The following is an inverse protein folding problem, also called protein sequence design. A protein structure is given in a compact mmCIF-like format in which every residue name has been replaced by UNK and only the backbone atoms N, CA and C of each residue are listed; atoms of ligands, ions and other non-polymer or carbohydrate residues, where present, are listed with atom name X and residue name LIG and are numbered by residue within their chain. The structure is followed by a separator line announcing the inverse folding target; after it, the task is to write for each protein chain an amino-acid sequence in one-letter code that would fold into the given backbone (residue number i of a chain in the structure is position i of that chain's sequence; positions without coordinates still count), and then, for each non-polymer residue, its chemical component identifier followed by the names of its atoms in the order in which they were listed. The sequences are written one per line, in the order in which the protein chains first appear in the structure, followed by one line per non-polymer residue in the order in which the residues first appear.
data_IF_644617542731
#
_entry.id   IF_644617542731
#
_cell.length_a   1.000
_cell.length_b   1.000
_cell.length_c   1.000
_cell.angle_alpha   90.00
_cell.angle_beta   90.00
_cell.angle_gamma   90.00
#
_symmetry.space_group_name_H-M   'P 1'
#
loop_
_entity.id
_entity.type
_entity.pdbx_description
1 polymer ?
#
# COMPACT_ATOMS: atom_id res chain seq x y z
N UNK A 1 -2.82 -10.66 18.10
CA UNK A 1 -4.18 -10.21 17.32
C UNK A 1 -4.77 -10.80 16.18
N UNK A 2 -4.20 -11.22 15.37
CA UNK A 2 -3.99 -12.48 14.59
C UNK A 2 -5.28 -13.56 15.00
N UNK A 3 -5.26 -14.18 16.46
CA UNK A 3 -6.24 -14.88 16.60
C UNK A 3 -7.57 -14.60 16.85
N UNK A 4 -7.55 -13.28 16.78
CA UNK A 4 -9.10 -12.25 16.86
C UNK A 4 -10.25 -12.14 15.59
N UNK A 5 -9.96 -12.66 14.67
CA UNK A 5 -10.52 -12.20 13.51
C UNK A 5 -11.23 -13.44 13.12
N UNK A 6 -10.72 -14.35 13.36
CA UNK A 6 -11.36 -15.60 12.83
C UNK A 6 -13.01 -16.45 13.84
N UNK A 7 -12.75 -15.64 14.80
CA UNK A 7 -13.90 -16.05 16.08
C UNK A 7 -13.84 -14.92 16.47
N UNK A 8 -15.30 -14.37 16.24
CA UNK A 8 -15.63 -13.33 17.10
C UNK A 8 -16.47 -13.20 18.26
N UNK A 9 -16.12 -14.76 18.98
CA UNK A 9 -16.29 -15.46 20.29
C UNK A 9 -14.86 -15.37 21.17
N UNK A 10 -15.42 -14.58 22.86
CA UNK A 10 -14.17 -14.35 23.29
C UNK A 10 -13.75 -15.34 24.22
N UNK A 11 -14.20 -16.73 23.22
CA UNK A 11 -13.75 -18.10 24.20
C UNK A 11 -12.21 -18.42 24.42
N UNK A 12 -12.29 -17.98 25.76
CA UNK A 12 -10.88 -18.16 26.78
C UNK A 12 -10.87 -19.66 26.17
N UNK A 13 -9.65 -19.73 25.33
CA UNK A 13 -9.12 -21.29 25.80
C UNK A 13 -8.63 -21.50 26.34
N UNK A 14 -7.86 -23.06 27.12
CA UNK A 14 -7.19 -23.29 28.69
C UNK A 14 -5.78 -22.72 27.84
N UNK A 15 -5.05 -22.51 28.53
CA UNK A 15 -3.60 -22.26 28.27
C UNK A 15 -2.79 -23.11 27.46
N UNK A 16 -3.38 -24.15 27.79
CA UNK A 16 -2.50 -25.54 27.01
C UNK A 16 -3.07 -25.89 25.74
N UNK A 17 -4.01 -25.54 25.42
CA UNK A 17 -4.47 -25.24 24.25
C UNK A 17 -4.04 -23.96 23.33
N UNK A 18 -3.96 -23.16 23.99
CA UNK A 18 -3.03 -22.25 22.80
C UNK A 18 -1.47 -22.38 23.30
N UNK A 19 -0.68 -23.15 23.63
CA UNK A 19 0.35 -23.39 23.53
C UNK A 19 0.58 -24.76 22.35
N UNK A 20 0.00 -25.76 22.64
CA UNK A 20 -0.66 -26.85 21.53
C UNK A 20 -0.69 -25.75 20.02
N UNK A 21 -1.88 -24.87 19.95
CA UNK A 21 -1.86 -24.15 19.13
C UNK A 21 -0.30 -23.64 18.15
N UNK A 22 0.48 -22.64 19.37
CA UNK A 22 1.48 -22.32 18.80
C UNK A 22 2.68 -23.27 18.48
N UNK A 23 3.25 -24.27 18.95
CA UNK A 23 3.73 -25.11 18.62
C UNK A 23 3.32 -26.37 17.56
N UNK A 24 2.06 -26.22 17.10
CA UNK A 24 1.29 -26.98 15.85
C UNK A 24 2.09 -25.53 14.42
N UNK A 25 1.39 -24.42 14.75
CA UNK A 25 1.92 -22.79 14.07
C UNK A 25 3.59 -23.31 13.73
N UNK A 26 4.18 -23.39 14.62
CA UNK A 26 5.81 -23.46 14.66
C UNK A 26 5.80 -24.27 13.65
N UNK A 27 5.75 -25.73 13.83
CA UNK A 27 5.84 -27.02 12.80
C UNK A 27 5.75 -26.79 11.67
N UNK A 28 4.73 -26.24 11.39
CA UNK A 28 3.50 -25.88 9.90
C UNK A 28 4.53 -24.61 9.68
N UNK A 29 5.01 -23.69 10.51
CA UNK A 29 6.15 -23.10 9.58
C UNK A 29 7.40 -23.51 9.46
N UNK A 30 8.01 -24.24 10.33
CA UNK A 30 9.09 -24.59 10.39
C UNK A 30 9.27 -25.68 9.56
N UNK A 31 8.21 -26.35 8.33
CA UNK A 31 7.74 -27.02 7.53
C UNK A 31 7.56 -26.18 6.33
N UNK A 32 7.25 -25.38 6.12
CA UNK A 32 6.96 -24.24 4.89
C UNK A 32 8.55 -23.56 4.73
N UNK A 33 8.96 -23.52 5.98
CA UNK A 33 10.40 -22.62 5.13
C UNK A 33 11.45 -23.42 5.01
N UNK A 34 12.16 -25.21 5.18
CA UNK A 34 12.30 -25.69 4.89
C UNK A 34 12.46 -25.91 3.05
N UNK A 35 10.83 -26.24 2.93
CA UNK A 35 10.76 -26.00 1.51
C UNK A 35 10.86 -24.75 0.80
N UNK A 36 10.98 -23.51 1.46
CA UNK A 36 10.99 -22.47 0.87
C UNK A 36 12.44 -22.06 0.01
N UNK A 37 12.24 -21.40 -1.17
CA UNK A 37 13.53 -21.02 -1.85
C UNK A 37 13.91 -20.05 -1.44
N UNK A 38 15.08 -20.57 -0.71
CA UNK A 38 16.15 -19.27 0.03
C UNK A 38 17.44 -18.45 -0.88
N UNK A 39 16.67 -18.30 -2.04
CA UNK A 39 17.52 -17.36 -2.97
C UNK A 39 17.95 -15.58 -2.05
N UNK A 40 19.03 -15.61 -1.95
CA UNK A 40 20.17 -14.70 -1.46
C UNK A 40 18.92 -12.95 -2.12
N UNK A 41 18.48 -12.94 -3.23
CA UNK A 41 17.92 -12.18 -3.51
C UNK A 41 16.58 -11.83 -3.13
N UNK A 42 15.96 -12.52 -2.44
CA UNK A 42 14.64 -13.03 -1.65
C UNK A 42 15.04 -12.40 -0.19
N UNK A 43 16.21 -12.78 0.63
CA UNK A 43 16.47 -12.31 1.76
C UNK A 43 16.50 -10.95 1.69
N UNK A 44 17.35 -10.53 0.98
CA UNK A 44 17.37 -9.03 0.47
C UNK A 44 16.17 -8.45 0.31
N UNK A 45 15.35 -8.60 -0.46
CA UNK A 45 14.48 -8.06 -0.47
C UNK A 45 13.62 -7.75 0.85
N UNK A 46 13.51 -9.34 1.11
CA UNK A 46 12.35 -9.01 2.36
C UNK A 46 12.99 -8.63 3.79
N UNK A 47 14.14 -8.16 3.53
CA UNK A 47 14.92 -7.79 4.97
C UNK A 47 14.69 -5.61 4.63
N UNK A 48 14.59 -5.83 3.25
CA UNK A 48 14.76 -4.14 2.79
C UNK A 48 13.43 -3.74 3.11
N UNK A 49 12.28 -4.43 2.63
CA UNK A 49 11.14 -4.13 2.77
C UNK A 49 9.97 -4.13 3.82
N UNK A 50 10.68 -4.98 5.11
CA UNK A 50 10.47 -5.54 5.98
C UNK A 50 11.56 -4.02 7.01
N UNK A 51 12.52 -3.51 6.62
CA UNK A 51 12.87 -2.71 7.43
C UNK A 51 12.28 -1.51 7.45
N UNK A 52 12.18 -1.12 6.14
CA UNK A 52 11.48 0.61 5.42
C UNK A 52 10.17 0.00 6.10
N UNK A 53 9.16 -0.56 6.11
CA UNK A 53 7.64 -0.29 6.57
C UNK A 53 7.94 -0.32 7.61
N UNK A 54 8.86 -1.18 9.05
CA UNK A 54 8.70 -0.85 10.60
C UNK A 54 9.14 0.96 10.39
N UNK A 55 10.14 1.00 9.73
CA UNK A 55 11.07 2.67 9.87
C UNK A 55 9.85 3.44 9.50
N UNK A 56 8.69 3.15 8.79
CA UNK A 56 7.43 4.12 8.25
C UNK A 56 6.06 4.01 9.41
N UNK A 57 6.02 2.73 9.63
CA UNK A 57 5.08 2.50 10.51
C UNK A 57 5.38 2.85 12.05
N UNK A 58 6.46 2.87 12.61
CA UNK A 58 7.43 3.57 13.82
C UNK A 58 7.05 5.51 13.88
N UNK A 59 7.61 5.50 12.57
CA UNK A 59 7.66 7.64 12.95
C UNK A 59 6.13 7.82 12.77
N UNK A 60 5.12 7.11 11.82
CA UNK A 60 3.72 7.79 11.94
C UNK A 60 3.86 9.26 10.74
N UNK A 61 2.49 9.67 10.41
CA UNK A 61 2.64 10.77 9.87
C UNK A 61 1.76 11.59 10.87
N UNK A 62 2.76 12.99 10.88
CA UNK A 62 2.00 14.54 11.04
C UNK A 62 1.00 14.52 11.12
N UNK A 63 -0.60 15.28 11.45
CA UNK A 63 -1.56 15.82 11.39
C UNK A 63 -1.84 16.60 11.84
N UNK A 64 -2.91 17.72 11.25
CA UNK A 64 -3.86 18.80 11.99
C UNK A 64 -4.70 17.67 12.77
N UNK A 65 -4.48 18.11 13.92
CA UNK A 65 -5.49 17.33 14.44
C UNK A 65 -6.68 17.22 14.53
N UNK A 66 -7.53 18.69 14.63
CA UNK A 66 -8.73 19.25 14.08
C UNK A 66 -8.90 18.24 12.35
N UNK A 67 -8.43 18.83 11.88
CA UNK A 67 -8.53 18.50 10.51
C UNK A 67 -8.58 16.83 10.01
N UNK A 68 -7.79 16.41 10.96
CA UNK A 68 -7.98 14.97 10.81
C UNK A 68 -9.11 13.89 11.71
N UNK A 69 -9.48 14.41 13.20
CA UNK A 69 -10.25 14.53 13.84
C UNK A 69 -11.68 14.56 13.13
N UNK A 70 -11.81 15.77 12.31
CA UNK A 70 -12.98 16.12 11.86
C UNK A 70 -13.09 14.84 10.61
N UNK A 71 -12.20 14.93 9.69
CA UNK A 71 -12.49 13.85 8.63
C UNK A 71 -12.53 12.35 9.03
N UNK A 72 -11.36 11.67 9.75
CA UNK A 72 -11.84 10.55 9.92
C UNK A 72 -12.40 9.84 10.62
N UNK A 73 -13.21 11.23 12.05
CA UNK A 73 -13.53 10.70 12.66
C UNK A 73 -13.44 9.79 14.29
N UNK A 74 -12.24 9.41 14.20
CA UNK A 74 -11.03 8.99 15.12
C UNK A 74 -10.17 10.28 15.79
N UNK A 75 -10.26 9.56 17.10
CA UNK A 75 -8.97 10.13 18.31
C UNK A 75 -8.16 9.90 18.32
N UNK A 76 -7.95 8.44 18.03
CA UNK A 76 -6.91 7.71 17.77
C UNK A 76 -4.85 8.13 17.87
N UNK A 77 -5.32 9.38 18.36
CA UNK A 77 -3.62 10.33 17.80
C UNK A 77 -3.03 10.13 18.61
N UNK A 78 -1.71 10.12 18.91
CA UNK A 78 -0.21 10.29 19.72
C UNK A 78 0.14 11.52 19.34
N UNK A 79 0.03 12.25 20.20
CA UNK A 79 0.97 13.34 19.72
C UNK A 79 0.62 14.12 18.48
N UNK A 80 -0.53 14.31 18.20
CA UNK A 80 -0.62 15.13 16.38
C UNK A 80 0.32 13.55 15.45
N UNK A 81 0.25 12.51 15.96
CA UNK A 81 0.68 11.20 14.52
C UNK A 81 -0.13 10.29 14.53
N UNK A 82 -0.88 9.74 12.85
CA UNK A 82 -1.15 8.98 13.04
C UNK A 82 -0.52 8.11 12.67
N UNK A 83 -0.82 7.07 13.27
CA UNK A 83 -0.23 5.48 12.92
C UNK A 83 -0.84 4.29 11.92
N UNK A 84 -0.62 3.66 11.62
CA UNK A 84 -0.82 2.62 11.19
C UNK A 84 0.11 1.58 10.74
N UNK A 85 -0.65 0.37 10.47
CA UNK A 85 0.34 -1.13 10.19
C UNK A 85 0.05 -1.94 8.82
N UNK A 86 1.20 -1.73 7.98
CA UNK A 86 1.31 -2.31 6.41
C UNK A 86 1.21 -3.64 6.35
N UNK A 87 0.17 -4.39 5.62
CA UNK A 87 0.51 -5.76 5.80
C UNK A 87 0.87 -5.75 4.30
N UNK A 88 2.33 -5.77 3.78
CA UNK A 88 3.30 -6.18 3.09
C UNK A 88 2.92 -7.23 1.82
N UNK A 89 2.50 -8.44 2.77
CA UNK A 89 2.16 -10.03 2.18
C UNK A 89 1.08 -9.75 1.46
N UNK A 90 0.30 -9.08 0.12
CA UNK A 90 -0.34 -9.15 -0.81
C UNK A 90 -0.18 -9.68 -2.06
N UNK A 91 -1.33 -10.54 -2.90
CA UNK A 91 -1.38 -11.26 -3.78
C UNK A 91 -0.15 -10.61 -5.39
N UNK A 92 -0.68 -9.21 -4.92
CA UNK A 92 -0.11 -8.16 -5.69
C UNK A 92 1.32 -7.47 -5.86
N UNK A 93 1.91 -7.94 -4.26
CA UNK A 93 2.97 -7.11 -3.47
C UNK A 93 2.41 -5.44 -3.10
N UNK A 94 1.64 -5.29 -3.70
CA UNK A 94 1.17 -3.51 -3.28
C UNK A 94 0.47 -3.87 -1.69
N UNK A 95 1.65 -2.80 -0.52
CA UNK A 95 0.91 -2.47 0.19
C UNK A 95 -0.36 -2.32 0.80
N UNK A 96 -1.19 -2.79 1.76
CA UNK A 96 -2.22 -1.99 2.37
C UNK A 96 -1.99 -2.19 3.69
N UNK A 97 -3.27 -1.21 4.08
CA UNK A 97 -3.67 -1.02 5.47
C UNK A 97 -4.21 -1.62 6.00
N UNK A 98 -3.76 -2.14 7.23
CA UNK A 98 -4.20 -3.76 8.02
C UNK A 98 -4.89 -3.12 9.14
N UNK A 99 -5.89 -4.00 9.89
CA UNK A 99 -6.68 -3.79 10.75
C UNK A 99 -7.22 -2.98 11.63
N UNK A 100 -8.19 -2.20 10.38
CA UNK A 100 -9.66 -1.23 10.73
C UNK A 100 -9.17 0.34 10.55
N UNK A 101 -7.52 0.11 10.96
CA UNK A 101 -7.35 1.39 10.87
C UNK A 101 -8.02 2.62 9.56
N UNK A 102 -7.30 3.81 9.28
CA UNK A 102 -7.29 4.50 8.62
C UNK A 102 -6.68 3.64 7.24
N UNK A 103 -7.31 3.85 5.85
CA UNK A 103 -6.62 3.42 4.87
C UNK A 103 -5.57 4.49 4.21
N UNK A 104 -4.83 4.79 4.24
CA UNK A 104 -3.98 5.81 3.80
C UNK A 104 -3.68 5.74 2.62
N UNK A 105 -3.37 4.34 1.88
CA UNK A 105 -3.26 4.15 0.31
C UNK A 105 -4.35 4.24 -0.39
N UNK A 106 -5.74 4.75 -0.04
CA UNK A 106 -6.98 4.62 -0.25
C UNK A 106 -7.52 5.92 -0.11
N UNK A 107 -7.35 7.07 -0.14
CA UNK A 107 -7.21 8.49 0.69
C UNK A 107 -8.32 8.92 -0.55
N UNK A 108 -9.21 9.44 -0.42
CA UNK A 108 -10.04 10.37 -2.24
C UNK A 108 -9.30 11.33 -1.92
N UNK A 109 -8.95 12.04 -3.26
CA UNK A 109 -8.59 13.46 -3.61
C UNK A 109 -9.34 14.70 -3.27
N UNK A 110 -10.59 13.98 -3.91
CA UNK A 110 -11.45 15.48 -3.53
C UNK A 110 -12.29 16.01 -2.09
N UNK A 111 -12.29 14.79 -1.40
CA UNK A 111 -13.04 14.83 -0.10
C UNK A 111 -11.83 16.01 1.40
N UNK A 112 -10.69 16.78 0.51
CA UNK A 112 -9.88 17.02 1.49
C UNK A 112 -9.14 16.20 2.39
N UNK A 113 -9.40 15.24 2.27
CA UNK A 113 -8.81 14.30 3.61
C UNK A 113 -7.51 14.45 3.23
N UNK A 114 -7.17 14.69 2.62
CA UNK A 114 -5.22 14.74 2.55
C UNK A 114 -4.68 16.07 3.09
N UNK A 115 -5.55 16.72 2.97
CA UNK A 115 -5.38 18.49 3.58
C UNK A 115 -4.89 17.97 5.62
N UNK A 116 -5.87 17.18 5.74
CA UNK A 116 -5.05 16.93 7.23
C UNK A 116 -3.79 16.49 7.75
N UNK A 117 -2.73 16.07 6.42
CA UNK A 117 -1.70 15.60 6.55
C UNK A 117 -0.37 16.72 6.63
N UNK A 118 0.50 16.83 7.22
CA UNK A 118 1.37 18.33 7.45
C UNK A 118 2.89 17.97 7.40
N UNK A 119 4.01 18.45 7.44
CA UNK A 119 4.95 18.38 7.50
C UNK A 119 5.08 18.79 9.03
N UNK A 120 6.28 17.52 9.79
CA UNK A 120 6.83 17.90 10.77
C UNK A 120 8.06 18.69 11.39
N UNK A 121 7.82 19.50 10.17
CA UNK A 121 8.88 20.50 10.50
C UNK A 121 8.29 22.15 10.44
N UNK A 122 8.91 23.07 10.88
CA UNK A 122 8.44 24.26 10.56
C UNK A 122 8.46 24.83 9.61
N UNK A 123 7.61 25.11 8.61
CA UNK A 123 7.72 25.87 7.34
C UNK A 123 8.00 24.27 6.19
N UNK A 124 7.84 23.53 6.91
CA UNK A 124 8.01 22.14 5.71
C UNK A 124 7.05 22.28 4.95
N UNK A 125 6.99 21.45 3.79
CA UNK A 125 5.81 21.27 2.82
C UNK A 125 6.29 19.22 3.00
N UNK A 126 5.23 18.83 2.31
CA UNK A 126 4.75 17.11 2.13
C UNK A 126 4.96 17.49 0.68
N UNK A 127 6.44 16.84 0.24
CA UNK A 127 6.61 16.13 -1.70
C UNK A 127 5.37 15.09 -1.66
N UNK A 128 4.86 14.82 -2.64
CA UNK A 128 4.26 13.93 -3.35
C UNK A 128 4.99 13.37 -4.99
N UNK A 129 5.82 12.42 -4.68
CA UNK A 129 6.43 11.78 -6.08
C UNK A 129 5.85 10.72 -6.31
N UNK A 130 5.35 10.72 -7.93
CA UNK A 130 4.99 9.19 -8.29
C UNK A 130 5.30 8.93 -9.84
N UNK A 131 5.20 7.91 -10.25
CA UNK A 131 5.87 7.18 -11.64
C UNK A 131 4.51 7.52 -12.47
N UNK A 132 4.87 8.10 -13.40
CA UNK A 132 3.70 8.03 -14.59
C UNK A 132 3.90 6.47 -15.10
N UNK A 133 2.86 6.06 -15.27
CA UNK A 133 2.56 4.64 -15.43
C UNK A 133 3.42 3.66 -15.69
N UNK A 134 4.08 3.30 -14.57
CA UNK A 134 5.02 2.58 -13.96
C UNK A 134 4.72 1.09 -14.71
N UNK A 135 3.72 0.32 -14.28
CA UNK A 135 3.53 -1.05 -14.78
C UNK A 135 3.91 -1.19 -16.42
N UNK A 136 3.21 -0.28 -16.98
CA UNK A 136 3.13 -0.02 -18.30
C UNK A 136 5.11 0.05 -19.07
N UNK A 137 5.31 1.11 -18.71
CA UNK A 137 6.96 1.43 -18.48
C UNK A 137 7.98 0.00 -18.43
N UNK A 138 7.47 -0.60 -17.51
CA UNK A 138 8.10 -1.83 -16.84
C UNK A 138 7.84 -2.73 -18.15
N UNK A 139 6.43 -3.32 -18.86
CA UNK A 139 6.15 -4.49 -19.49
C UNK A 139 7.04 -3.71 -20.75
N UNK A 140 7.14 -2.17 -21.13
CA UNK A 140 7.61 -1.68 -22.52
C UNK A 140 8.89 -2.55 -22.60
N UNK A 141 9.70 -1.86 -20.98
CA UNK A 141 11.25 -2.43 -21.15
C UNK A 141 11.32 -3.83 -20.95
N UNK A 142 10.58 -4.75 -20.88
CA UNK A 142 10.65 -6.06 -20.88
C UNK A 142 10.83 -6.68 -22.67
N UNK A 143 9.62 -6.40 -22.72
CA UNK A 143 9.43 -6.63 -24.73
C UNK A 143 10.19 -5.67 -25.20
N UNK A 144 10.93 -4.44 -24.98
CA UNK A 144 11.79 -3.96 -25.48
C UNK A 144 10.92 -2.80 -26.71
N UNK A 145 9.61 -2.79 -26.44
CA UNK A 145 9.00 -1.33 -26.61
C UNK A 145 9.25 0.01 -26.09
N UNK A 146 9.95 0.64 -26.93
CA UNK A 146 9.93 2.37 -26.68
C UNK A 146 8.69 3.15 -26.16
N UNK A 147 8.79 3.42 -25.10
CA UNK A 147 7.45 4.21 -25.13
C UNK A 147 7.82 5.71 -24.75
N UNK A 148 6.72 7.16 -25.24
CA UNK A 148 7.81 8.15 -25.26
C UNK A 148 7.76 8.85 -23.98
N UNK A 149 8.77 10.05 -24.16
CA UNK A 149 8.42 10.42 -22.94
C UNK A 149 7.40 11.39 -23.00
N UNK A 150 6.94 11.44 -21.30
CA UNK A 150 5.54 12.49 -20.94
C UNK A 150 4.72 11.43 -20.92
N UNK A 151 3.42 11.86 -20.86
CA UNK A 151 2.50 11.07 -20.33
C UNK A 151 1.76 10.13 -21.12
N UNK A 152 2.42 8.62 -20.71
CA UNK A 152 1.98 7.42 -21.42
C UNK A 152 0.31 7.00 -21.84
N UNK A 153 -0.70 7.40 -20.87
CA UNK A 153 -1.66 7.12 -20.68
C UNK A 153 -2.12 8.45 -22.00
N UNK A 154 -1.65 9.27 -21.98
CA UNK A 154 -2.03 10.18 -23.17
C UNK A 154 -1.40 9.40 -24.32
N UNK A 155 -0.61 8.70 -24.97
CA UNK A 155 0.32 8.05 -25.58
C UNK A 155 -0.91 7.37 -26.50
N UNK A 156 -1.17 6.14 -25.13
CA UNK A 156 -1.91 5.27 -25.83
C UNK A 156 -3.92 5.76 -26.13
N UNK A 157 -4.24 6.95 -25.47
CA UNK A 157 -5.01 7.59 -25.88
C UNK A 157 -5.36 7.80 -27.38
N UNK A 158 -4.26 8.56 -27.36
CA UNK A 158 -4.20 8.91 -29.25
C UNK A 158 -4.81 7.79 -30.12
N UNK A 159 -4.12 6.36 -29.69
CA UNK A 159 -3.84 5.47 -30.06
C UNK A 159 -5.42 4.91 -30.05
N UNK A 160 -5.55 4.53 -29.22
CA UNK A 160 -6.88 3.94 -28.86
C UNK A 160 -8.27 4.63 -29.23
N UNK A 161 -8.13 6.53 -30.03
CA UNK A 161 -9.01 6.78 -29.74
C UNK A 161 -9.27 7.34 -31.23
N UNK A 162 -8.09 7.41 -32.27
CA UNK A 162 -7.15 7.59 -33.45
C UNK A 162 -7.23 9.53 -33.33
N UNK A 163 -6.86 9.76 -32.42
CA UNK A 163 -6.78 11.68 -32.45
C UNK A 163 -5.78 12.09 -31.67
N UNK A 164 -4.93 13.40 -32.36
CA UNK A 164 -4.00 13.83 -31.88
C UNK A 164 -4.51 14.30 -30.85
N UNK A 165 -5.30 14.86 -30.29
CA UNK A 165 -5.76 15.37 -28.84
C UNK A 165 -6.98 14.96 -28.51
N UNK A 166 -6.63 14.28 -26.68
CA UNK A 166 -7.91 13.78 -26.36
C UNK A 166 -8.27 14.51 -25.57
N UNK A 167 -9.70 14.39 -24.92
CA UNK A 167 -10.33 14.82 -24.24
C UNK A 167 -9.85 14.74 -22.70
N UNK A 168 -10.21 15.03 -21.09
CA UNK A 168 -9.45 14.35 -19.91
C UNK A 168 -10.78 13.21 -19.94
N UNK A 169 -12.03 13.46 -20.40
CA UNK A 169 -12.44 12.27 -20.45
C UNK A 169 -12.27 10.54 -20.75
N UNK A 170 -11.54 11.04 -22.39
CA UNK A 170 -10.83 10.13 -23.34
C UNK A 170 -9.68 9.49 -22.57
N UNK A 171 -8.55 10.75 -21.89
CA UNK A 171 -7.58 10.18 -20.79
C UNK A 171 -8.28 9.26 -19.59
N UNK A 172 -9.15 9.77 -18.86
CA UNK A 172 -9.40 8.67 -17.57
C UNK A 172 -9.84 6.93 -18.45
N UNK A 173 -10.48 7.26 -19.12
CA UNK A 173 -10.57 5.93 -20.19
C UNK A 173 -9.45 4.94 -20.73
N UNK A 174 -8.46 5.61 -21.58
CA UNK A 174 -7.50 5.29 -21.42
C UNK A 174 -6.70 4.71 -20.36
N UNK A 175 -6.46 5.04 -19.00
CA UNK A 175 -6.49 4.52 -18.24
C UNK A 175 -7.12 3.28 -18.35
N UNK A 176 -8.35 3.23 -17.77
CA UNK A 176 -9.11 2.31 -17.52
C UNK A 176 -9.13 0.90 -18.59
N UNK A 177 -8.94 1.50 -20.22
CA UNK A 177 -8.77 0.23 -21.45
C UNK A 177 -7.36 -0.08 -21.15
N UNK A 178 -5.88 0.41 -20.75
CA UNK A 178 -4.83 0.12 -20.54
C UNK A 178 -4.83 -0.92 -19.52
N UNK A 179 -5.42 -0.68 -17.93
CA UNK A 179 -5.22 -1.57 -17.19
C UNK A 179 -6.33 -2.49 -17.04
N UNK A 180 -6.65 -2.68 -17.98
CA UNK A 180 -7.38 -4.06 -18.47
C UNK A 180 -6.95 -4.55 -19.60
N UNK A 181 -5.91 -4.53 -20.10
CA UNK A 181 -5.30 -5.19 -20.53
C UNK A 181 -3.65 -5.71 -20.43
N UNK A 182 -3.49 -5.10 -19.34
CA UNK A 182 -2.67 -5.97 -18.39
C UNK A 182 -2.69 -6.60 -17.36
#
# INVERSE_FOLDING_TARGET
RWWHSETNTHDWLPITKHIERCVDMRNKFMESYRTFDKTNAFQEYESLVTDNFYAIERNGLQVDYNKFVDKFKTNGLNKNKAYTEYNIYTTTGRPSNKFGGVNYAALNKEDGCRESFVSRFDRGMLLEMDFDAYHPRIIADIIGYELPVGSVHEYFGKQYFGKEVISEEEYEASKKITFRLL
#
